data_IF_940669179324
#
_entry.id   IF_940669179324
#
_cell.length_a   1.000
_cell.length_b   1.000
_cell.length_c   1.000
_cell.angle_alpha   90.00
_cell.angle_beta   90.00
_cell.angle_gamma   90.00
#
_symmetry.space_group_name_H-M   'P 1'
#
loop_
_entity.id
_entity.type
_entity.pdbx_description
1 polymer ?
#
# COMPACT_ATOMS: atom_id res chain seq x y z
N UNK A 1 19.03 -2.90 -5.71
CA UNK A 1 19.59 -2.82 -4.32
C UNK A 1 17.84 -2.55 -4.00
N UNK A 2 17.76 -3.27 -3.16
CA UNK A 2 16.62 -3.32 -1.89
C UNK A 2 15.98 -1.62 -1.32
N UNK A 3 15.15 -1.99 -1.15
CA UNK A 3 14.27 -0.40 -0.70
C UNK A 3 15.04 -0.56 1.12
N UNK A 4 15.74 0.61 1.44
CA UNK A 4 15.94 0.71 2.88
C UNK A 4 14.99 0.65 3.32
N UNK A 5 13.70 1.01 3.39
CA UNK A 5 12.37 0.75 3.80
C UNK A 5 11.82 -0.94 4.06
N UNK A 6 11.87 -1.64 3.24
CA UNK A 6 11.97 -2.81 2.98
C UNK A 6 13.19 -3.24 3.84
N UNK A 7 14.17 -3.04 4.23
CA UNK A 7 15.28 -3.69 4.60
C UNK A 7 14.61 -3.37 6.28
N UNK A 8 14.34 -2.20 6.80
CA UNK A 8 14.27 -1.90 8.16
C UNK A 8 12.74 -2.66 8.90
N UNK A 9 11.97 -3.02 7.93
CA UNK A 9 10.62 -3.85 7.75
C UNK A 9 11.07 -5.28 7.92
N UNK A 10 11.77 -5.87 7.17
CA UNK A 10 12.30 -6.83 7.28
C UNK A 10 12.90 -7.50 8.74
N UNK A 11 13.48 -6.22 9.01
CA UNK A 11 14.58 -6.61 10.72
C UNK A 11 13.81 -6.50 11.43
N UNK A 12 12.49 -5.55 11.49
CA UNK A 12 11.84 -5.44 13.00
C UNK A 12 10.63 -6.81 12.93
N UNK A 13 10.39 -7.79 11.74
CA UNK A 13 9.70 -8.76 12.34
C UNK A 13 10.70 -10.05 11.77
N UNK A 14 11.77 -9.71 11.62
CA UNK A 14 13.05 -10.65 12.20
C UNK A 14 13.46 -11.16 13.46
N UNK A 15 13.59 -9.97 14.33
CA UNK A 15 13.43 -9.21 15.77
C UNK A 15 12.28 -10.10 16.22
N UNK A 16 11.29 -9.57 15.88
CA UNK A 16 9.94 -10.35 16.73
C UNK A 16 9.62 -11.49 16.86
N UNK A 17 10.21 -12.08 15.79
CA UNK A 17 10.24 -13.33 15.27
C UNK A 17 11.56 -14.18 16.52
N UNK A 18 12.62 -13.86 16.48
CA UNK A 18 13.40 -14.42 17.12
C UNK A 18 13.09 -14.19 18.71
N UNK A 19 12.33 -12.92 19.63
CA UNK A 19 12.25 -12.70 20.51
C UNK A 19 10.79 -13.86 20.92
N UNK A 20 9.81 -13.91 20.07
CA UNK A 20 9.15 -15.33 19.86
C UNK A 20 9.57 -16.52 20.36
N UNK A 21 10.58 -16.65 19.51
CA UNK A 21 11.35 -18.39 19.34
C UNK A 21 12.23 -17.90 20.57
N UNK A 22 12.66 -17.41 21.97
CA UNK A 22 13.06 -17.31 22.94
C UNK A 22 12.49 -18.04 24.27
N UNK A 23 10.87 -17.54 23.69
CA UNK A 23 10.32 -17.85 25.19
C UNK A 23 9.68 -19.15 25.10
N UNK A 24 10.86 -20.08 24.45
CA UNK A 24 10.71 -21.54 24.72
C UNK A 24 9.42 -22.58 23.98
N UNK A 25 8.31 -21.35 23.59
CA UNK A 25 7.27 -21.86 22.81
C UNK A 25 7.79 -21.92 21.34
N UNK A 26 7.63 -22.91 20.46
CA UNK A 26 7.88 -22.72 18.90
C UNK A 26 6.11 -21.65 18.28
N UNK A 27 6.15 -20.85 18.15
CA UNK A 27 4.83 -19.73 17.24
C UNK A 27 4.58 -20.42 16.36
N UNK A 28 3.13 -20.92 16.57
CA UNK A 28 2.75 -21.33 14.99
C UNK A 28 2.07 -19.92 14.23
N UNK A 29 2.89 -19.51 13.72
CA UNK A 29 2.92 -18.18 12.93
C UNK A 29 2.32 -18.92 11.63
N UNK A 30 1.15 -18.18 11.23
CA UNK A 30 0.83 -18.48 9.27
C UNK A 30 1.97 -17.36 8.68
N UNK A 31 2.28 -17.98 7.32
CA UNK A 31 2.34 -16.85 6.54
C UNK A 31 2.08 -15.69 6.17
N UNK A 32 0.51 -15.67 6.43
CA UNK A 32 -0.66 -14.61 6.40
C UNK A 32 -0.29 -13.57 7.50
N UNK A 33 0.26 -14.38 8.47
CA UNK A 33 0.73 -13.17 9.89
C UNK A 33 1.24 -12.49 9.51
N UNK A 34 2.88 -13.35 8.70
CA UNK A 34 3.95 -12.53 8.83
C UNK A 34 4.38 -11.49 7.78
N UNK A 35 3.02 -11.83 6.70
CA UNK A 35 3.25 -10.69 5.32
C UNK A 35 2.16 -9.81 5.80
N UNK A 36 1.15 -9.70 6.52
CA UNK A 36 0.76 -8.47 7.55
C UNK A 36 1.11 -7.47 8.27
N UNK A 37 2.09 -8.31 9.40
CA UNK A 37 2.78 -7.56 10.19
C UNK A 37 3.91 -7.18 9.12
N UNK A 38 4.30 -7.26 8.31
CA UNK A 38 5.49 -6.99 7.71
C UNK A 38 4.86 -5.73 6.64
N UNK A 39 3.59 -5.71 5.83
CA UNK A 39 3.34 -4.33 5.08
C UNK A 39 2.84 -3.40 6.18
N UNK A 40 2.16 -4.07 7.41
CA UNK A 40 2.10 -3.07 8.54
C UNK A 40 2.86 -2.21 9.07
N UNK A 41 4.32 -3.01 9.08
CA UNK A 41 5.37 -2.03 9.91
C UNK A 41 5.94 -1.21 8.87
N UNK A 42 6.13 -1.76 7.08
CA UNK A 42 6.55 -0.70 5.89
C UNK A 42 5.21 0.44 5.89
N UNK A 43 3.80 0.46 6.07
CA UNK A 43 2.96 1.47 6.19
C UNK A 43 3.31 2.35 7.45
N UNK A 44 3.78 2.11 8.45
CA UNK A 44 3.89 2.67 9.62
C UNK A 44 5.28 3.26 9.42
N UNK A 45 6.44 2.45 8.96
CA UNK A 45 7.73 3.89 8.30
C UNK A 45 7.21 4.67 7.40
N UNK A 46 7.03 4.13 6.57
CA UNK A 46 6.06 5.32 5.57
C UNK A 46 5.45 6.47 6.09
N UNK A 47 4.70 6.50 6.52
CA UNK A 47 3.62 6.97 7.91
C UNK A 47 4.56 8.37 8.96
N UNK A 48 5.27 7.68 9.29
CA UNK A 48 6.42 8.12 10.18
C UNK A 48 6.79 9.04 9.75
N UNK A 49 7.60 8.48 8.55
CA UNK A 49 8.98 9.23 7.14
C UNK A 49 7.82 10.86 6.71
N UNK A 50 6.58 10.47 6.67
CA UNK A 50 5.98 12.10 6.41
C UNK A 50 5.47 12.80 7.13
N UNK A 51 4.95 12.24 8.73
CA UNK A 51 5.10 13.00 9.92
C UNK A 51 6.66 14.05 10.12
N UNK A 52 7.05 13.54 9.79
CA UNK A 52 8.68 13.91 10.20
C UNK A 52 9.45 14.75 8.93
N UNK A 53 8.54 15.14 7.88
CA UNK A 53 8.79 15.90 6.80
C UNK A 53 10.23 15.16 5.90
N UNK A 54 10.04 13.99 6.27
CA UNK A 54 11.57 12.88 5.79
C UNK A 54 10.96 12.42 4.22
N UNK A 55 9.78 12.52 3.40
CA UNK A 55 9.72 12.30 2.26
C UNK A 55 9.88 13.73 1.45
N UNK A 56 10.55 12.74 0.60
CA UNK A 56 10.53 13.21 -0.98
C UNK A 56 9.76 12.92 -1.57
N UNK A 57 8.88 14.24 -2.22
CA UNK A 57 7.15 13.51 -2.40
C UNK A 57 7.07 13.63 -4.18
N UNK A 58 8.52 13.47 -4.52
CA UNK A 58 8.85 12.61 -6.50
C UNK A 58 8.43 11.38 -6.40
N UNK A 59 8.69 10.47 -5.03
CA UNK A 59 8.11 9.19 -5.33
C UNK A 59 6.77 8.37 -4.58
N UNK A 60 5.92 9.59 -4.62
CA UNK A 60 4.76 9.04 -3.94
C UNK A 60 3.46 9.31 -4.58
N UNK A 61 3.80 10.12 -5.78
CA UNK A 61 2.92 10.43 -6.87
C UNK A 61 2.80 8.54 -7.79
N UNK A 62 3.89 8.09 -7.91
CA UNK A 62 3.95 7.28 -8.35
C UNK A 62 3.04 5.74 -7.42
N UNK A 63 3.16 6.00 -6.49
CA UNK A 63 2.20 4.94 -5.81
C UNK A 63 0.52 5.02 -5.95
N UNK A 64 0.23 6.22 -5.58
CA UNK A 64 -1.36 6.76 -5.58
C UNK A 64 -1.57 6.36 -7.29
N UNK A 65 -0.65 6.46 -8.35
CA UNK A 65 -1.25 6.06 -9.60
C UNK A 65 -1.49 4.51 -9.66
N UNK A 66 -0.72 4.52 -8.90
CA UNK A 66 -0.43 2.70 -9.46
C UNK A 66 -1.40 1.84 -8.57
N UNK A 67 -1.96 2.53 -7.11
CA UNK A 67 -3.44 1.76 -6.99
C UNK A 67 -4.53 2.26 -7.04
N UNK A 68 -4.44 3.69 -7.80
CA UNK A 68 -5.53 4.16 -8.59
C UNK A 68 -6.08 3.47 -9.63
N UNK A 69 -5.19 3.12 -10.11
CA UNK A 69 -5.05 2.48 -11.70
C UNK A 69 -5.59 1.03 -11.72
N UNK A 70 -5.07 0.37 -10.47
CA UNK A 70 -5.71 -0.89 -10.22
C UNK A 70 -7.35 -1.35 -10.09
N UNK A 71 -7.70 0.16 -8.91
CA UNK A 71 -9.38 0.17 -8.50
C UNK A 71 -10.05 0.55 -10.03
N UNK A 72 -9.01 1.19 -10.84
CA UNK A 72 -9.95 1.43 -12.07
C UNK A 72 -9.49 0.01 -13.38
N UNK A 73 -9.26 -0.83 -13.19
CA UNK A 73 -8.93 -1.96 -14.05
C UNK A 73 -10.62 -2.79 -13.75
N UNK A 74 -11.42 -2.64 -12.75
CA UNK A 74 -12.20 -3.50 -11.70
C UNK A 74 -13.72 -3.55 -12.35
N UNK A 75 -14.13 -2.22 -12.85
CA UNK A 75 -15.47 -1.91 -13.34
C UNK A 75 -15.72 -0.82 -14.37
N UNK A 76 -16.31 -1.82 -16.00
CA UNK A 76 -16.88 -0.97 -16.72
C UNK A 76 -16.53 0.47 -17.09
N UNK A 77 -15.32 0.91 -17.81
CA UNK A 77 -15.38 1.90 -18.86
C UNK A 77 -15.60 2.38 -19.53
N UNK A 78 -17.05 1.82 -19.99
CA UNK A 78 -17.97 2.18 -20.58
C UNK A 78 -18.99 2.87 -20.48
N UNK A 79 -19.52 3.25 -18.48
CA UNK A 79 -20.84 3.30 -18.22
C UNK A 79 -20.25 4.78 -18.10
N UNK A 80 -19.26 5.38 -17.30
CA UNK A 80 -18.88 7.01 -16.84
C UNK A 80 -18.98 7.68 -17.79
N UNK A 81 -18.39 7.50 -19.43
CA UNK A 81 -18.06 8.40 -20.14
C UNK A 81 -19.43 8.93 -21.31
N UNK A 82 -20.49 7.87 -21.36
CA UNK A 82 -21.17 8.89 -22.49
C UNK A 82 -23.06 8.38 -21.33
N UNK A 83 -23.18 9.44 -20.59
CA UNK A 83 -24.44 10.17 -19.83
C UNK A 83 -24.68 11.49 -20.48
N UNK A 84 -23.92 12.28 -21.04
CA UNK A 84 -23.98 13.72 -20.59
C UNK A 84 -23.59 14.47 -22.47
N UNK A 85 -24.13 13.29 -23.31
CA UNK A 85 -24.79 13.57 -25.02
C UNK A 85 -26.26 13.52 -25.21
N UNK A 86 -27.09 13.72 -24.01
CA UNK A 86 -28.48 14.08 -25.21
C UNK A 86 -29.10 14.89 -24.16
N UNK A 87 -28.99 16.52 -24.46
CA UNK A 87 -29.91 17.49 -24.83
C UNK A 87 -29.46 18.15 -24.97
N UNK A 88 -29.20 18.34 -26.74
CA UNK A 88 -29.38 18.91 -27.77
C UNK A 88 -30.77 18.88 -27.94
N UNK A 89 -31.74 20.01 -27.70
CA UNK A 89 -32.59 20.50 -28.64
C UNK A 89 -33.45 21.78 -27.87
N UNK A 90 -32.54 22.96 -28.45
CA UNK A 90 -33.57 24.31 -28.50
C UNK A 90 -33.44 24.15 -29.93
N UNK A 91 -34.59 24.06 -30.61
CA UNK A 91 -35.68 24.80 -31.28
C UNK A 91 -35.23 26.00 -32.10
N UNK A 92 -34.83 26.38 -33.73
CA UNK A 92 -34.83 27.74 -33.99
C UNK A 92 -35.40 29.32 -33.49
#
# INVERSE_FOLDING_TARGET
MMDPDDEIAYKIIELYIKELTHEREKPQIGLDTLTDAYFMTLARIKRKKQELGLVDQSQYLKHEEADFAKDLEGDDIESVLFKDQEKTKFDF
#
